data_IF_288673775040
#
_entry.id   IF_288673775040
#
_cell.length_a   1.000
_cell.length_b   1.000
_cell.length_c   1.000
_cell.angle_alpha   90.00
_cell.angle_beta   90.00
_cell.angle_gamma   90.00
#
_symmetry.space_group_name_H-M   'P 1'
#
loop_
_entity.id
_entity.type
_entity.pdbx_description
1 polymer ?
#
# COMPACT_ATOMS: atom_id res chain seq x y z
N UNK A 1 -43.64 0.88 52.19
CA UNK A 1 -42.40 0.98 51.22
C UNK A 1 -42.41 0.07 50.46
N UNK A 2 -43.05 0.01 49.44
CA UNK A 2 -43.45 -1.21 48.04
C UNK A 2 -41.81 -1.38 47.84
N UNK A 3 -41.29 -2.00 47.92
CA UNK A 3 -39.95 -2.48 46.93
C UNK A 3 -40.40 -3.62 45.71
N UNK A 4 -40.39 -2.69 44.57
CA UNK A 4 -41.45 -3.02 43.17
C UNK A 4 -40.28 -3.99 43.12
N UNK A 5 -40.70 -5.25 42.73
CA UNK A 5 -39.55 -6.51 42.02
C UNK A 5 -38.85 -6.49 40.55
N UNK A 6 -39.66 -5.35 39.73
CA UNK A 6 -39.62 -5.29 38.35
C UNK A 6 -38.81 -4.19 37.78
N UNK A 7 -37.88 -3.48 38.88
CA UNK A 7 -37.10 -2.49 38.34
C UNK A 7 -35.66 -3.28 38.47
N UNK A 8 -35.56 -3.92 39.03
CA UNK A 8 -34.07 -4.81 38.71
C UNK A 8 -33.61 -4.89 36.99
N UNK A 9 -34.82 -6.05 36.32
CA UNK A 9 -34.58 -6.20 34.95
C UNK A 9 -34.29 -5.48 33.94
N UNK A 10 -34.44 -4.56 34.15
CA UNK A 10 -35.15 -3.60 33.22
C UNK A 10 -33.77 -2.52 33.15
N UNK A 11 -33.13 -2.31 34.39
CA UNK A 11 -31.22 -1.80 34.34
C UNK A 11 -30.47 -2.44 33.45
N UNK A 12 -30.94 -3.70 33.79
CA UNK A 12 -29.92 -5.13 33.38
C UNK A 12 -30.20 -5.06 32.05
N UNK A 13 -31.09 -4.96 31.76
CA UNK A 13 -31.53 -5.13 30.07
C UNK A 13 -30.87 -3.71 29.38
N UNK A 14 -30.94 -2.72 29.89
CA UNK A 14 -30.07 -1.55 29.29
C UNK A 14 -28.84 -1.58 29.36
N UNK A 15 -28.55 -2.06 30.17
CA UNK A 15 -26.73 -2.74 30.18
C UNK A 15 -26.31 -3.68 29.13
N UNK A 16 -27.24 -4.46 29.12
CA UNK A 16 -27.13 -5.41 27.83
C UNK A 16 -27.55 -5.03 26.13
N UNK A 17 -28.42 -4.07 26.45
CA UNK A 17 -28.54 -3.57 24.99
C UNK A 17 -27.63 -2.60 24.60
N UNK A 18 -26.42 -1.81 25.64
CA UNK A 18 -25.48 -0.80 25.63
C UNK A 18 -24.59 -1.59 25.20
N UNK A 19 -23.74 -2.25 25.75
CA UNK A 19 -23.15 -3.51 25.47
C UNK A 19 -23.01 -4.16 24.11
N UNK A 20 -24.79 -4.71 23.39
CA UNK A 20 -24.53 -4.77 22.54
C UNK A 20 -24.62 -4.00 21.18
N UNK A 21 -24.82 -2.56 21.55
CA UNK A 21 -24.42 -1.13 20.43
C UNK A 21 -23.12 -1.52 20.31
N UNK A 22 -22.29 -1.37 21.10
CA UNK A 22 -20.59 -1.21 21.27
C UNK A 22 -20.15 -2.09 20.68
N UNK A 23 -20.69 -3.46 20.19
CA UNK A 23 -20.12 -4.00 19.48
C UNK A 23 -19.73 -4.22 18.16
N UNK A 24 -20.69 -2.90 17.52
CA UNK A 24 -20.85 -2.57 15.67
C UNK A 24 -20.23 -1.44 14.87
N UNK A 25 -19.31 -1.19 16.40
CA UNK A 25 -17.84 -0.29 16.08
C UNK A 25 -17.12 -0.80 15.64
N UNK A 26 -17.25 0.08 13.83
CA UNK A 26 -16.07 -0.42 13.14
C UNK A 26 -15.32 -1.46 12.90
N UNK A 27 -15.56 -2.12 11.66
CA UNK A 27 -15.31 -2.10 10.26
C UNK A 27 -15.47 -0.96 9.08
N UNK A 28 -15.19 0.03 9.34
CA UNK A 28 -15.10 0.89 7.86
C UNK A 28 -13.97 0.51 7.18
N UNK A 29 -14.38 0.15 6.83
CA UNK A 29 -13.19 -0.82 5.15
C UNK A 29 -13.74 0.69 4.42
N UNK A 30 -12.50 2.04 4.55
CA UNK A 30 -12.92 2.74 3.96
C UNK A 30 -13.22 2.15 2.44
N UNK A 31 -14.09 2.29 1.36
CA UNK A 31 -14.00 1.95 0.18
C UNK A 31 -12.70 3.25 -0.87
N UNK A 32 -12.21 2.65 -1.37
CA UNK A 32 -11.34 3.42 -2.20
C UNK A 32 -12.41 4.25 -3.04
N UNK A 33 -11.93 5.91 -2.64
CA UNK A 33 -12.75 7.06 -3.48
C UNK A 33 -13.24 6.32 -5.16
N UNK A 34 -14.21 6.88 -5.23
CA UNK A 34 -14.86 6.19 -6.42
C UNK A 34 -14.35 6.45 -7.57
N UNK A 35 -13.67 5.56 -8.33
CA UNK A 35 -12.66 5.93 -9.49
C UNK A 35 -11.23 5.22 -9.65
N UNK A 36 -10.53 4.26 -8.40
CA UNK A 36 -9.57 3.66 -8.16
C UNK A 36 -10.40 2.45 -8.78
N UNK A 37 -8.86 1.83 -9.70
CA UNK A 37 -9.69 0.63 -10.27
C UNK A 37 -8.35 -0.09 -9.11
N UNK A 38 -9.80 -1.07 -8.14
CA UNK A 38 -8.59 -2.32 -7.38
C UNK A 38 -8.75 -3.05 -7.95
N UNK A 39 -7.36 -3.86 -8.17
CA UNK A 39 -7.01 -4.81 -8.73
C UNK A 39 -6.85 -6.00 -8.28
N UNK A 40 -8.05 -7.09 -8.80
CA UNK A 40 -8.21 -8.21 -8.13
C UNK A 40 -7.25 -9.38 -8.32
N UNK A 41 -7.09 -10.68 -7.58
CA UNK A 41 -6.39 -11.62 -8.28
C UNK A 41 -6.80 -12.36 -9.39
N UNK A 42 -5.87 -12.29 -10.27
CA UNK A 42 -6.44 -12.58 -11.80
C UNK A 42 -6.63 -11.59 -12.76
N UNK A 43 -6.94 -10.16 -12.28
CA UNK A 43 -7.25 -9.11 -13.57
C UNK A 43 -6.04 -9.05 -14.34
N UNK A 44 -6.21 -8.46 -15.33
CA UNK A 44 -5.12 -7.79 -16.07
C UNK A 44 -4.43 -6.84 -16.02
N UNK A 45 -3.21 -7.09 -15.56
CA UNK A 45 -2.57 -5.65 -15.67
C UNK A 45 -3.03 -4.70 -16.49
N UNK A 46 -3.62 -3.07 -16.22
CA UNK A 46 -3.59 -2.07 -16.98
C UNK A 46 -2.65 -1.31 -17.44
N UNK A 47 -2.44 -0.91 -18.55
CA UNK A 47 -1.92 -0.20 -19.80
C UNK A 47 -1.23 0.83 -18.32
N UNK A 48 0.12 1.10 -18.29
CA UNK A 48 0.99 1.68 -17.90
C UNK A 48 2.13 1.89 -19.00
N UNK A 49 2.67 3.38 -18.03
CA UNK A 49 4.11 3.63 -18.51
C UNK A 49 4.41 4.79 -18.27
N UNK A 50 6.05 4.42 -17.25
CA UNK A 50 6.72 5.27 -15.99
C UNK A 50 8.33 5.48 -17.27
N UNK A 51 8.82 6.75 -16.60
CA UNK A 51 9.93 6.78 -17.39
C UNK A 51 10.98 7.67 -16.58
N UNK A 52 12.26 7.46 -16.20
CA UNK A 52 13.15 8.03 -15.71
C UNK A 52 14.34 8.16 -16.08
N UNK A 53 15.40 9.43 -15.84
CA UNK A 53 16.52 9.50 -16.76
C UNK A 53 17.11 7.80 -17.60
N UNK A 54 17.19 7.12 -17.29
CA UNK A 54 17.48 5.73 -17.30
C UNK A 54 16.70 5.60 -18.77
N UNK A 55 15.57 5.43 -19.00
CA UNK A 55 14.65 4.66 -19.66
C UNK A 55 12.77 4.53 -19.47
N UNK A 56 12.34 4.16 -20.22
CA UNK A 56 11.11 3.87 -19.96
C UNK A 56 10.77 2.87 -19.62
N UNK A 57 9.72 2.63 -18.98
CA UNK A 57 9.06 0.69 -18.56
C UNK A 57 7.43 1.29 -18.88
N UNK A 58 6.93 0.10 -19.36
CA UNK A 58 5.72 -0.14 -19.26
C UNK A 58 5.19 -1.62 -19.12
N UNK A 59 3.86 -2.02 -19.55
CA UNK A 59 3.17 -2.89 -19.28
C UNK A 59 4.09 -3.86 -19.83
N UNK A 60 4.55 -3.59 -21.54
CA UNK A 60 5.24 -4.57 -22.56
C UNK A 60 6.47 -5.16 -22.07
N UNK A 61 6.96 -4.38 -21.22
CA UNK A 61 8.19 -4.77 -21.01
C UNK A 61 8.17 -6.14 -19.66
N UNK A 62 7.10 -5.87 -19.23
CA UNK A 62 6.56 -6.91 -18.14
C UNK A 62 6.38 -8.19 -18.37
N UNK A 63 5.69 -8.48 -19.64
CA UNK A 63 5.33 -9.48 -20.01
C UNK A 63 6.35 -10.76 -20.13
N UNK A 64 5.92 -11.67 -19.93
CA UNK A 64 6.48 -13.10 -20.02
C UNK A 64 7.65 -12.85 -18.47
N UNK A 65 7.19 -12.20 -17.89
CA UNK A 65 8.02 -11.95 -16.45
C UNK A 65 7.63 -12.47 -15.06
N UNK A 66 8.14 -12.80 -13.95
CA UNK A 66 7.55 -12.33 -12.99
C UNK A 66 8.04 -10.85 -12.48
N UNK A 67 6.79 -10.30 -12.62
CA UNK A 67 7.17 -8.86 -12.07
C UNK A 67 6.85 -8.70 -10.53
N UNK A 68 7.43 -8.17 -9.80
CA UNK A 68 6.97 -7.33 -8.73
C UNK A 68 7.73 -5.85 -8.68
N UNK A 69 5.78 -5.10 -8.55
CA UNK A 69 6.02 -3.38 -8.60
C UNK A 69 5.95 -3.33 -7.00
N UNK A 70 6.49 -2.64 -6.66
CA UNK A 70 6.77 -2.08 -5.37
C UNK A 70 6.47 -0.61 -5.45
N UNK A 71 5.11 0.20 -5.03
CA UNK A 71 4.95 1.83 -4.35
C UNK A 71 5.34 1.65 -3.49
N UNK A 72 5.76 3.07 -2.87
CA UNK A 72 6.78 3.31 -1.86
C UNK A 72 6.46 4.99 -1.86
N UNK A 73 6.88 5.50 -0.90
CA UNK A 73 7.27 6.94 0.02
C UNK A 73 8.11 6.70 0.47
N UNK A 74 9.44 7.71 0.23
CA UNK A 74 10.52 8.04 1.29
C UNK A 74 9.93 8.19 2.95
N UNK A 75 8.68 8.86 2.71
CA UNK A 75 8.54 9.37 3.96
C UNK A 75 7.31 8.80 4.92
N UNK A 76 7.19 7.46 3.90
CA UNK A 76 6.42 6.24 4.91
C UNK A 76 7.04 5.66 6.33
N UNK A 77 6.95 5.92 7.02
CA UNK A 77 7.39 4.93 8.02
C UNK A 77 7.55 3.28 8.00
N UNK A 78 6.58 2.78 7.20
CA UNK A 78 6.64 1.42 7.00
C UNK A 78 7.73 1.10 6.05
N UNK A 79 7.24 1.70 4.53
CA UNK A 79 8.21 1.73 3.71
C UNK A 79 9.91 1.37 3.96
N UNK A 80 10.12 2.58 5.05
CA UNK A 80 11.95 2.75 6.25
C UNK A 80 12.02 1.52 6.49
N UNK A 81 10.99 0.89 6.83
CA UNK A 81 11.78 -0.36 7.71
C UNK A 81 11.44 -1.72 6.66
N UNK A 82 10.95 -1.82 5.61
CA UNK A 82 11.02 -2.32 4.20
C UNK A 82 11.96 -2.43 3.43
N UNK A 83 12.63 -1.38 3.45
CA UNK A 83 13.69 -0.61 2.17
C UNK A 83 15.17 -1.52 2.24
N UNK A 84 15.53 -2.26 3.87
CA UNK A 84 16.80 -3.47 3.80
C UNK A 84 16.16 -4.54 3.21
N UNK A 85 15.07 -5.18 3.52
CA UNK A 85 14.51 -6.03 3.12
C UNK A 85 14.40 -5.98 1.42
N UNK A 86 13.75 -4.94 0.76
CA UNK A 86 13.64 -4.99 -0.66
C UNK A 86 15.01 -4.68 -1.39
N UNK A 87 15.80 -4.22 -1.15
CA UNK A 87 17.44 -3.53 -1.37
C UNK A 87 18.22 -5.04 -1.17
N UNK A 88 17.82 -5.88 -0.84
CA UNK A 88 17.88 -7.01 -0.92
C UNK A 88 17.24 -8.17 -2.05
N UNK A 89 16.09 -8.09 -1.56
CA UNK A 89 14.89 -8.47 -2.76
C UNK A 89 15.90 -7.76 -4.52
N UNK A 90 15.64 -6.75 -4.25
CA UNK A 90 16.32 -5.91 -5.67
C UNK A 90 17.71 -6.80 -6.35
N UNK A 91 18.73 -6.37 -5.43
CA UNK A 91 20.31 -7.22 -5.70
C UNK A 91 20.04 -8.38 -6.21
N UNK A 92 19.20 -9.51 -5.78
CA UNK A 92 18.87 -10.67 -5.86
C UNK A 92 18.60 -11.08 -7.12
N UNK A 93 17.61 -10.28 -7.79
CA UNK A 93 17.01 -10.58 -9.06
C UNK A 93 16.90 -9.30 -10.16
N UNK A 94 17.81 -8.53 -9.64
CA UNK A 94 18.38 -7.10 -10.77
C UNK A 94 19.07 -7.77 -12.31
N UNK A 95 19.49 -8.75 -12.10
CA UNK A 95 20.32 -9.54 -13.11
C UNK A 95 19.40 -10.69 -14.15
N UNK A 96 18.48 -11.08 -13.13
CA UNK A 96 17.33 -12.07 -13.72
C UNK A 96 16.51 -11.91 -14.99
N UNK A 97 16.57 -12.03 -16.16
CA UNK A 97 15.64 -11.98 -17.65
C UNK A 97 14.34 -11.95 -17.15
N UNK A 98 13.75 -13.40 -16.13
CA UNK A 98 12.57 -13.44 -15.75
C UNK A 98 12.49 -12.96 -14.85
N UNK A 99 12.68 -11.78 -14.16
CA UNK A 99 12.23 -10.62 -13.13
C UNK A 99 12.75 -9.74 -13.15
N UNK A 100 11.37 -8.85 -13.10
CA UNK A 100 11.33 -7.41 -13.03
C UNK A 100 11.33 -6.96 -11.69
N UNK A 101 11.69 -6.74 -11.05
CA UNK A 101 11.69 -5.91 -9.56
C UNK A 101 11.42 -3.85 -10.27
N UNK A 102 10.14 -3.60 -10.05
CA UNK A 102 9.70 -1.94 -10.62
C UNK A 102 9.54 -1.16 -8.99
N UNK A 103 10.61 -0.53 -8.90
CA UNK A 103 10.33 0.48 -7.90
C UNK A 103 9.42 1.71 -8.02
N UNK A 104 8.20 1.86 -7.33
CA UNK A 104 7.49 3.55 -7.95
C UNK A 104 7.37 3.93 -6.85
N UNK A 105 8.11 5.63 -6.69
CA UNK A 105 7.68 6.33 -5.81
C UNK A 105 6.88 7.64 -6.01
N UNK A 106 5.52 7.10 -4.86
CA UNK A 106 4.37 7.96 -5.24
C UNK A 106 4.38 8.87 -4.62
N UNK A 107 3.72 10.45 -5.18
CA UNK A 107 3.88 11.40 -5.28
C UNK A 107 4.77 12.65 -4.68
N UNK A 108 6.11 12.10 -5.26
CA UNK A 108 7.61 12.34 -4.91
C UNK A 108 8.36 12.72 -6.33
N UNK A 109 8.78 13.72 -5.98
CA UNK A 109 10.05 14.22 -7.12
C UNK A 109 11.37 13.00 -7.15
N UNK A 110 11.86 12.88 -8.20
CA UNK A 110 13.08 12.12 -8.72
C UNK A 110 14.27 12.47 -7.85
N UNK A 111 14.10 14.03 -7.61
CA UNK A 111 15.29 14.30 -6.57
C UNK A 111 14.96 14.03 -4.89
N UNK A 112 13.99 14.13 -4.83
CA UNK A 112 13.34 13.91 -3.39
C UNK A 112 13.43 12.14 -3.20
N UNK A 113 13.64 11.00 -4.28
CA UNK A 113 13.76 10.11 -4.03
C UNK A 113 15.65 9.55 -4.04
N UNK A 114 16.13 10.50 -5.18
CA UNK A 114 17.46 10.32 -5.02
C UNK A 114 18.50 10.77 -3.89
N UNK A 115 17.89 11.79 -3.36
CA UNK A 115 18.36 12.16 -2.06
C UNK A 115 18.41 11.28 -1.02
N UNK A 116 17.06 10.91 -0.65
CA UNK A 116 16.86 9.41 0.34
C UNK A 116 17.13 8.24 0.27
N UNK A 117 18.05 8.21 -1.17
CA UNK A 117 19.03 6.59 -1.90
C UNK A 117 20.02 6.71 -1.46
N UNK A 118 20.35 8.09 -1.84
CA UNK A 118 21.69 8.32 -1.41
C UNK A 118 22.23 8.52 -0.16
N UNK A 119 21.59 8.89 0.98
CA UNK A 119 21.88 9.33 2.10
C UNK A 119 21.92 8.12 2.95
N UNK A 120 20.73 6.60 2.61
CA UNK A 120 20.44 5.40 3.28
C UNK A 120 21.55 4.65 2.58
N UNK A 121 22.16 5.03 1.26
CA UNK A 121 23.06 4.16 0.67
C UNK A 121 22.58 2.73 -0.28
N UNK A 122 21.23 3.18 -0.54
CA UNK A 122 20.54 2.65 -1.52
C UNK A 122 20.87 2.85 -3.14
N UNK A 123 21.34 1.34 -3.49
CA UNK A 123 22.14 1.24 -5.22
C UNK A 123 20.58 0.67 -5.89
N UNK A 124 19.16 1.29 -5.66
CA UNK A 124 18.59 0.68 -6.30
C UNK A 124 17.59 1.57 -7.57
N UNK A 125 17.18 1.34 -8.57
CA UNK A 125 16.60 1.64 -9.90
C UNK A 125 15.42 1.85 -9.16
N UNK A 126 14.70 3.50 -9.57
CA UNK A 126 13.12 3.54 -9.37
C UNK A 126 12.97 4.23 -10.48
N UNK A 127 11.30 4.83 -10.14
CA UNK A 127 10.96 5.59 -10.75
C UNK A 127 10.11 6.62 -9.67
N UNK A 128 9.78 7.61 -10.14
CA UNK A 128 8.84 8.55 -9.37
C UNK A 128 7.88 8.64 -10.01
N UNK A 129 6.29 8.98 -9.66
CA UNK A 129 5.27 9.31 -9.90
C UNK A 129 4.76 10.36 -9.23
N UNK A 130 5.22 11.68 -9.18
CA UNK A 130 4.90 12.89 -8.52
C UNK A 130 3.30 13.31 -8.61
N UNK A 131 2.49 12.99 -10.10
CA UNK A 131 1.08 13.31 -10.00
C UNK A 131 0.38 12.10 -10.06
N UNK A 132 0.70 11.10 -9.71
CA UNK A 132 -0.38 9.99 -8.90
C UNK A 132 -0.60 9.31 -10.34
N UNK A 133 0.28 8.92 -11.37
CA UNK A 133 -0.50 8.59 -12.98
C UNK A 133 -0.17 7.42 -13.11
N UNK A 134 0.03 6.48 -12.27
CA UNK A 134 0.67 5.13 -11.93
C UNK A 134 0.16 4.59 -11.18
#
# INVERSE_FOLDING_TARGET
MANNPYLYPMKYLLFYIISLLSLTACIHEELPPEGGFALEEGDPLPEFSISNPDGTVSKKDLENKFALIIFFSTTCSDCQKAFPDISTLYHTYKDDPSVCVLLIARGETEEQVAAYFREHQYNMKFFADPDLNV
#
